data_IF_325749218688
#
_entry.id   IF_325749218688
#
_cell.length_a   1.000
_cell.length_b   1.000
_cell.length_c   1.000
_cell.angle_alpha   90.00
_cell.angle_beta   90.00
_cell.angle_gamma   90.00
#
_symmetry.space_group_name_H-M   'P 1'
#
loop_
_entity.id
_entity.type
_entity.pdbx_description
1 polymer ?
#
# COMPACT_ATOMS: atom_id res chain seq x y z
N UNK A 1 20.18 7.76 16.79
CA UNK A 1 20.17 6.09 17.22
C UNK A 1 18.91 5.34 16.70
N UNK A 2 19.20 4.84 15.96
CA UNK A 2 17.80 3.71 15.41
C UNK A 2 18.71 2.57 15.00
N UNK A 3 19.47 2.12 16.05
CA UNK A 3 19.78 0.58 16.00
C UNK A 3 18.91 -0.67 15.77
N UNK A 4 18.43 -0.86 14.52
CA UNK A 4 17.70 -2.33 14.54
C UNK A 4 18.10 -2.23 13.14
N UNK A 5 20.15 -2.76 13.13
CA UNK A 5 20.05 -3.49 12.29
C UNK A 5 20.27 -5.26 13.08
N UNK A 6 19.72 -6.05 12.39
CA UNK A 6 19.93 -7.58 12.33
C UNK A 6 20.10 -8.45 13.83
N UNK A 7 18.75 -8.50 14.76
CA UNK A 7 18.31 -9.46 15.02
C UNK A 7 18.42 -10.44 13.47
N UNK A 8 18.91 -12.07 13.62
CA UNK A 8 18.64 -12.72 12.60
C UNK A 8 17.20 -13.37 12.67
N UNK A 9 16.22 -12.38 12.66
CA UNK A 9 15.07 -12.92 12.83
C UNK A 9 14.54 -13.79 12.46
N UNK A 10 13.84 -14.21 13.46
CA UNK A 10 13.25 -15.56 13.41
C UNK A 10 11.80 -15.12 11.92
N UNK A 11 12.34 -15.02 10.95
CA UNK A 11 11.44 -14.85 9.52
C UNK A 11 10.06 -15.62 9.74
N UNK A 12 9.07 -14.86 9.68
CA UNK A 12 7.98 -15.60 10.25
C UNK A 12 6.84 -15.56 8.51
N UNK A 13 5.58 -15.65 8.94
CA UNK A 13 4.23 -15.68 8.12
C UNK A 13 3.50 -14.47 7.99
N UNK A 14 3.31 -13.66 6.59
CA UNK A 14 2.72 -12.85 6.30
C UNK A 14 1.73 -11.67 7.69
N UNK A 15 1.04 -13.04 8.29
CA UNK A 15 0.20 -12.59 9.26
C UNK A 15 1.20 -11.91 10.47
N UNK A 16 2.45 -12.83 10.54
CA UNK A 16 2.87 -12.88 12.09
C UNK A 16 3.87 -11.19 11.94
N UNK A 17 4.23 -10.79 10.44
CA UNK A 17 4.65 -9.82 10.44
C UNK A 17 4.52 -8.54 10.76
N UNK A 18 5.10 -7.87 11.61
CA UNK A 18 4.46 -6.66 12.33
C UNK A 18 3.81 -5.63 11.13
N UNK A 19 3.22 -4.95 11.32
CA UNK A 19 2.41 -3.93 10.12
C UNK A 19 2.50 -2.69 11.30
N UNK A 20 3.14 -1.51 10.42
CA UNK A 20 3.11 -0.20 10.61
C UNK A 20 2.53 0.95 9.46
N UNK A 21 2.04 2.08 9.87
CA UNK A 21 1.37 3.15 9.26
C UNK A 21 1.72 4.47 9.26
N UNK A 22 3.00 4.27 9.62
CA UNK A 22 4.27 5.78 10.65
C UNK A 22 3.60 6.79 9.09
N UNK A 23 3.80 6.23 7.70
CA UNK A 23 3.00 7.80 6.66
C UNK A 23 1.74 8.19 7.35
N UNK A 24 0.67 7.43 6.74
CA UNK A 24 -0.60 8.01 7.05
C UNK A 24 -1.08 8.45 8.84
N UNK A 25 -0.50 8.00 9.84
CA UNK A 25 -0.21 8.54 11.32
C UNK A 25 0.45 9.65 11.32
N UNK A 26 1.01 10.21 10.29
CA UNK A 26 1.72 11.28 10.44
C UNK A 26 1.57 12.55 9.73
N UNK A 27 0.98 12.23 8.19
CA UNK A 27 0.44 13.15 7.15
C UNK A 27 -0.84 13.43 7.42
N UNK A 28 -1.08 14.70 6.10
CA UNK A 28 -2.52 15.09 5.91
C UNK A 28 -3.12 14.17 5.46
N UNK A 29 -4.08 13.11 5.29
CA UNK A 29 -4.82 12.85 4.15
C UNK A 29 -5.48 13.69 3.39
N UNK A 30 -6.27 13.45 2.60
CA UNK A 30 -7.27 13.58 1.67
C UNK A 30 -8.28 14.48 2.41
N UNK A 31 -8.76 15.05 2.06
CA UNK A 31 -10.13 15.87 2.85
C UNK A 31 -11.26 15.18 2.44
N UNK A 32 -11.47 14.84 1.32
CA UNK A 32 -13.11 13.79 0.83
C UNK A 32 -12.75 12.36 1.78
N UNK A 33 -11.61 11.90 1.85
CA UNK A 33 -11.26 10.33 1.79
C UNK A 33 -10.22 10.37 3.41
N UNK A 34 -10.85 10.84 4.33
CA UNK A 34 -9.65 11.62 5.58
C UNK A 34 -9.76 10.17 6.27
N UNK A 35 -10.73 9.25 6.47
CA UNK A 35 -10.73 7.94 7.05
C UNK A 35 -10.87 6.88 6.00
N UNK A 36 -10.19 5.06 6.64
CA UNK A 36 -9.97 4.13 5.64
C UNK A 36 -11.49 3.96 5.89
N UNK A 37 -12.71 3.83 6.77
CA UNK A 37 -13.92 3.48 6.76
C UNK A 37 -14.81 4.73 5.54
N UNK A 38 -14.05 5.81 5.11
CA UNK A 38 -14.99 6.42 4.73
C UNK A 38 -14.37 5.98 3.12
N UNK A 39 -13.22 6.15 2.26
CA UNK A 39 -12.73 5.67 1.35
C UNK A 39 -13.19 4.04 0.91
N UNK A 40 -13.36 2.95 2.17
CA UNK A 40 -13.95 1.71 1.89
C UNK A 40 -15.45 1.90 1.66
N UNK A 41 -16.41 2.69 1.90
CA UNK A 41 -17.52 2.74 1.73
C UNK A 41 -18.00 3.52 0.34
N UNK A 42 -17.14 4.17 -0.13
CA UNK A 42 -17.15 4.83 -1.49
C UNK A 42 -17.03 4.21 -2.49
N UNK A 43 -17.90 4.28 -3.31
CA UNK A 43 -18.43 4.07 -4.64
C UNK A 43 -17.39 3.95 -5.80
N UNK A 44 -16.73 3.08 -6.35
CA UNK A 44 -15.51 2.86 -6.81
C UNK A 44 -15.21 4.17 -7.78
N UNK A 45 -15.81 4.75 -8.55
CA UNK A 45 -16.11 6.20 -9.43
C UNK A 45 -15.74 7.21 -8.86
N UNK A 46 -15.75 7.33 -7.76
CA UNK A 46 -15.54 8.43 -6.39
C UNK A 46 -13.76 8.45 -6.01
N UNK A 47 -13.32 6.86 -6.43
CA UNK A 47 -11.88 7.01 -6.05
C UNK A 47 -10.73 7.33 -7.04
N UNK A 48 -11.63 7.49 -8.19
CA UNK A 48 -10.69 7.20 -9.66
C UNK A 48 -9.47 8.93 -9.67
N UNK A 49 -9.08 9.08 -10.60
CA UNK A 49 -7.97 10.36 -10.92
C UNK A 49 -8.70 11.48 -10.72
N UNK A 50 -8.15 12.32 -9.91
CA UNK A 50 -8.89 14.00 -9.73
C UNK A 50 -7.84 15.02 -9.30
N UNK A 51 -7.63 15.98 -8.97
CA UNK A 51 -6.96 17.27 -8.44
C UNK A 51 -7.63 16.96 -6.85
N UNK A 52 -6.56 16.33 -6.45
CA UNK A 52 -6.60 16.43 -4.22
C UNK A 52 -5.61 18.07 -4.22
N UNK A 53 -5.94 18.45 -3.52
CA UNK A 53 -5.44 19.94 -2.78
C UNK A 53 -4.88 19.01 -1.02
N UNK A 54 -3.99 20.23 -0.61
CA UNK A 54 -4.02 20.36 0.52
C UNK A 54 -3.57 19.01 1.51
N UNK A 55 -3.45 17.85 0.62
CA UNK A 55 -2.85 16.55 1.03
C UNK A 55 -1.63 16.17 0.43
N UNK A 56 -0.79 15.17 0.96
CA UNK A 56 0.24 14.19 1.00
C UNK A 56 -0.47 12.60 0.41
N UNK A 57 -1.32 12.26 1.02
CA UNK A 57 -2.24 11.13 -0.03
C UNK A 57 -3.06 11.02 0.76
N UNK A 58 -4.16 9.75 -0.40
CA UNK A 58 -5.55 9.65 -0.22
C UNK A 58 -5.57 8.30 0.58
N UNK A 59 -6.65 7.79 1.11
CA UNK A 59 -6.78 6.44 1.28
C UNK A 59 -7.94 5.65 0.09
N UNK A 60 -7.37 4.34 -0.57
CA UNK A 60 -7.52 4.10 -1.80
C UNK A 60 -7.77 2.63 -1.80
N UNK A 61 -8.82 1.77 -1.71
CA UNK A 61 -8.52 0.32 -1.84
C UNK A 61 -8.30 -0.21 -3.13
N UNK A 62 -7.40 -1.20 -3.47
CA UNK A 62 -7.00 -1.81 -4.97
C UNK A 62 -8.82 -2.43 -5.22
N UNK A 63 -8.21 -2.43 -6.65
CA UNK A 63 -9.24 -3.11 -7.16
C UNK A 63 -8.89 -4.52 -7.70
N UNK A 64 -10.29 -5.69 -6.85
CA UNK A 64 -9.90 -6.95 -7.03
C UNK A 64 -9.10 -7.78 -8.52
N UNK A 65 -8.14 -8.25 -8.62
CA UNK A 65 -7.59 -9.18 -9.19
C UNK A 65 -8.75 -10.39 -9.69
N UNK A 66 -8.79 -10.86 -11.43
CA UNK A 66 -9.44 -12.21 -11.21
C UNK A 66 -8.15 -13.20 -11.81
N UNK A 67 -8.50 -14.03 -11.94
CA UNK A 67 -7.40 -15.34 -12.55
C UNK A 67 -6.42 -15.22 -12.37
N UNK A 68 -5.47 -14.56 -10.98
CA UNK A 68 -4.30 -13.93 -10.24
C UNK A 68 -3.76 -15.42 -10.46
N UNK A 69 -2.17 -15.04 -11.23
CA UNK A 69 -0.97 -16.30 -10.72
C UNK A 69 0.15 -15.69 -10.39
N UNK A 70 0.86 -16.13 -9.80
CA UNK A 70 2.57 -15.88 -8.86
C UNK A 70 3.09 -16.05 -9.78
N UNK A 71 3.98 -15.60 -10.84
CA UNK A 71 4.86 -15.61 -11.75
C UNK A 71 6.43 -15.63 -11.40
N UNK A 72 6.69 -15.07 -10.25
CA UNK A 72 8.32 -15.25 -9.19
C UNK A 72 8.54 -14.38 -8.31
N UNK A 73 8.95 -14.59 -7.20
CA UNK A 73 9.39 -13.51 -6.19
C UNK A 73 11.20 -13.77 -6.09
N UNK A 74 11.72 -12.29 -5.78
CA UNK A 74 13.07 -12.33 -5.29
C UNK A 74 13.18 -13.14 -3.92
N UNK A 75 13.81 -14.71 -3.43
CA UNK A 75 14.23 -15.17 -2.64
C UNK A 75 15.00 -14.13 -1.43
N UNK A 76 15.76 -13.24 -1.99
CA UNK A 76 16.43 -11.97 -0.92
C UNK A 76 15.42 -11.16 -0.26
N UNK A 77 14.58 -10.50 -1.54
CA UNK A 77 13.83 -9.79 -0.83
C UNK A 77 12.16 -10.54 -0.25
N UNK A 78 12.12 -11.67 0.03
CA UNK A 78 11.40 -12.46 1.21
C UNK A 78 11.99 -12.34 2.46
N UNK A 79 13.72 -12.85 2.47
CA UNK A 79 14.65 -12.92 3.57
C UNK A 79 14.56 -11.42 4.35
N UNK A 80 15.02 -10.14 3.37
CA UNK A 80 14.94 -9.20 3.89
C UNK A 80 13.49 -8.56 4.66
N UNK A 81 12.21 -8.78 4.01
CA UNK A 81 10.99 -8.56 4.96
C UNK A 81 10.67 -9.37 6.20
N UNK A 82 11.73 -10.53 6.12
CA UNK A 82 11.48 -11.05 7.17
C UNK A 82 10.67 -12.47 7.06
N UNK A 83 10.45 -12.65 5.62
CA UNK A 83 9.61 -14.15 5.33
C UNK A 83 9.60 -14.91 5.38
N UNK A 84 9.32 -15.94 5.95
CA UNK A 84 9.65 -17.56 6.12
C UNK A 84 9.44 -18.19 4.43
N UNK A 85 10.62 -18.75 4.21
CA UNK A 85 10.44 -19.77 2.68
C UNK A 85 9.18 -20.28 2.75
N UNK A 86 8.64 -20.45 1.50
CA UNK A 86 7.32 -21.04 1.06
C UNK A 86 6.15 -20.00 1.67
N UNK A 87 6.29 -19.30 2.34
CA UNK A 87 5.19 -17.79 1.92
C UNK A 87 4.51 -17.86 0.99
N UNK A 88 5.42 -17.67 -0.44
CA UNK A 88 5.14 -17.20 -1.67
C UNK A 88 4.19 -18.22 -2.48
N UNK A 89 4.19 -19.54 -1.56
CA UNK A 89 3.19 -20.99 -1.72
C UNK A 89 1.59 -20.43 -1.37
N UNK A 90 1.68 -19.46 -0.36
CA UNK A 90 0.38 -19.45 0.72
C UNK A 90 -0.27 -18.84 -0.30
N UNK A 91 -1.98 -19.33 -0.31
CA UNK A 91 -3.10 -18.61 -0.91
C UNK A 91 -3.16 -16.62 -0.75
N UNK A 92 -2.64 -16.89 0.74
CA UNK A 92 -2.60 -15.42 1.18
C UNK A 92 -2.21 -14.74 1.00
N UNK A 93 -0.66 -14.70 0.45
CA UNK A 93 0.45 -13.88 -0.11
C UNK A 93 0.16 -13.95 -1.24
N UNK A 94 -0.31 -14.69 -1.94
CA UNK A 94 -0.73 -14.40 -3.29
C UNK A 94 -2.16 -13.65 -3.50
N UNK A 95 -2.92 -13.86 -2.22
CA UNK A 95 -3.89 -12.40 -2.18
C UNK A 95 -3.78 -11.36 -1.91
N UNK A 96 -2.43 -10.64 -1.08
CA UNK A 96 -2.06 -9.95 -1.21
C UNK A 96 -1.44 -9.05 -1.92
N UNK A 97 -1.02 -9.77 -2.10
CA UNK A 97 0.51 -8.75 -3.70
C UNK A 97 -0.82 -9.13 -5.09
N UNK A 98 -1.60 -9.54 -4.85
CA UNK A 98 -3.01 -9.79 -6.04
C UNK A 98 -3.52 -8.05 -5.42
N UNK A 99 -3.74 -7.84 -4.61
CA UNK A 99 -4.63 -6.65 -4.22
C UNK A 99 -6.19 -7.41 -3.55
N UNK A 100 -6.25 -8.41 -3.79
CA UNK A 100 -7.36 -9.42 -3.04
C UNK A 100 -7.34 -9.18 -1.56
N UNK A 101 -6.63 -8.89 -1.00
CA UNK A 101 -6.55 -9.24 0.94
C UNK A 101 -5.22 -7.84 1.52
N UNK A 102 -5.93 -7.30 2.42
CA UNK A 102 -5.14 -6.36 3.16
C UNK A 102 -5.49 -6.37 4.68
N UNK A 103 -4.38 -6.28 5.38
CA UNK A 103 -4.64 -6.05 6.39
C UNK A 103 -5.44 -4.79 6.98
N UNK A 104 -7.03 -4.97 6.63
CA UNK A 104 -7.86 -3.89 7.26
C UNK A 104 -9.22 -4.92 7.51
N UNK A 105 -9.37 -4.18 9.21
CA UNK A 105 -11.17 -4.49 8.65
C UNK A 105 -12.17 -3.19 9.46
N UNK A 106 -12.94 -2.92 8.87
CA UNK A 106 -14.04 -1.92 10.15
C UNK A 106 -13.89 -1.98 11.21
N UNK A 107 -14.29 -3.09 11.95
CA UNK A 107 -13.92 -3.74 13.50
C UNK A 107 -12.51 -3.43 14.08
N UNK A 108 -11.61 -3.87 13.81
CA UNK A 108 -9.74 -3.97 14.75
C UNK A 108 -8.95 -2.97 13.68
N UNK A 109 -9.69 -2.13 12.32
CA UNK A 109 -8.95 -1.30 12.02
C UNK A 109 -7.39 -2.03 11.24
N UNK A 110 -6.03 -1.29 11.31
CA UNK A 110 -5.43 -2.02 10.37
C UNK A 110 -4.54 -1.31 9.87
N UNK A 111 -3.89 -1.47 8.39
CA UNK A 111 -3.10 -1.16 7.64
C UNK A 111 -4.24 -0.69 6.37
N UNK A 112 -4.64 0.20 6.03
CA UNK A 112 -6.02 0.56 5.00
C UNK A 112 -4.81 0.76 3.69
N UNK A 113 -4.60 0.25 2.74
CA UNK A 113 -4.40 0.84 1.31
C UNK A 113 -4.07 2.42 0.96
N UNK A 114 -2.94 3.05 0.51
CA UNK A 114 -3.50 4.64 0.08
C UNK A 114 -2.54 4.70 -1.02
N UNK A 115 -2.83 6.14 -1.66
CA UNK A 115 -1.92 6.64 -2.87
C UNK A 115 -1.44 8.05 -2.43
N UNK A 116 -0.36 7.84 -2.77
CA UNK A 116 0.68 9.16 -2.27
C UNK A 116 0.27 10.08 -3.24
N UNK A 117 0.23 11.46 -2.76
CA UNK A 117 -0.11 12.80 -3.52
C UNK A 117 1.12 13.38 -4.19
N UNK A 118 1.87 13.18 -5.17
CA UNK A 118 3.01 13.51 -6.05
C UNK A 118 2.80 14.45 -7.19
N UNK A 119 3.93 15.00 -7.36
CA UNK A 119 3.72 15.69 -8.89
C UNK A 119 5.61 16.21 -8.87
N UNK A 120 5.84 16.18 -10.19
CA UNK A 120 6.73 16.43 -10.73
C UNK A 120 7.19 17.02 -11.95
N UNK A 121 7.77 18.30 -12.41
CA UNK A 121 8.29 18.92 -13.21
C UNK A 121 8.86 17.78 -14.79
N UNK A 122 7.58 17.70 -15.40
CA UNK A 122 8.06 17.27 -16.51
C UNK A 122 8.72 18.15 -17.74
N UNK A 123 9.56 18.46 -18.13
CA UNK A 123 10.71 18.85 -19.15
C UNK A 123 10.43 18.39 -20.88
N UNK A 124 9.46 18.13 -21.15
CA UNK A 124 9.71 18.13 -22.30
C UNK A 124 9.51 18.84 -23.54
N UNK A 125 10.25 18.99 -24.41
CA UNK A 125 10.44 20.26 -25.15
C UNK A 125 8.82 20.34 -25.93
N UNK A 126 8.16 20.09 -25.30
CA UNK A 126 6.34 20.69 -25.98
C UNK A 126 5.81 20.81 -24.95
N UNK A 127 5.96 22.66 -24.77
CA UNK A 127 4.82 23.63 -23.64
C UNK A 127 4.73 22.70 -22.65
N UNK A 128 5.21 23.20 -21.26
CA UNK A 128 4.69 23.93 -20.11
C UNK A 128 4.02 22.87 -19.29
N UNK A 129 3.99 22.53 -18.13
CA UNK A 129 3.41 21.72 -16.98
C UNK A 129 3.01 20.45 -17.02
N UNK A 130 3.96 19.59 -15.96
CA UNK A 130 3.16 18.63 -15.89
C UNK A 130 2.30 18.38 -14.25
N UNK A 131 1.40 18.45 -14.32
CA UNK A 131 0.41 18.02 -13.09
C UNK A 131 1.08 17.17 -12.24
N UNK A 132 -0.10 16.41 -11.23
CA UNK A 132 0.38 15.33 -10.38
C UNK A 132 -0.22 14.26 -11.76
N UNK A 133 1.30 13.30 -10.85
CA UNK A 133 1.59 11.66 -11.75
C UNK A 133 0.81 10.65 -10.71
#
# INVERSE_FOLDING_TARGET
>A
MATQLSNPAKRVSLEELPKSNIFTAKLPPDPAFETPKISHGAPREALGPRLVKGALYTFVRPEPAKETELLDVSPKAMADLGLKSGEELTPQFKAVVSGNHFFWTENSGGIYPWAQCYGGNVNLSIGSLAGRI
#
